data_IF_298863874643
#
_entry.id   IF_298863874643
#
_cell.length_a   1.000
_cell.length_b   1.000
_cell.length_c   1.000
_cell.angle_alpha   90.00
_cell.angle_beta   90.00
_cell.angle_gamma   90.00
#
_symmetry.space_group_name_H-M   'P 1'
#
loop_
_entity.id
_entity.type
_entity.pdbx_description
1 polymer ?
#
# COMPACT_ATOMS: atom_id res chain seq x y z
N UNK A 1 18.69 5.28 -5.63
CA UNK A 1 17.52 4.33 -5.05
C UNK A 1 16.38 5.17 -5.81
N UNK A 2 15.21 4.86 -6.47
CA UNK A 2 13.97 5.39 -7.59
C UNK A 2 13.24 4.76 -7.02
N UNK A 3 11.53 5.29 -6.29
CA UNK A 3 11.09 4.68 -5.84
C UNK A 3 9.94 4.75 -6.68
N UNK A 4 9.02 3.59 -6.65
CA UNK A 4 7.96 3.54 -7.63
C UNK A 4 6.51 2.89 -6.81
N UNK A 5 5.36 3.40 -6.87
CA UNK A 5 3.97 2.38 -6.57
C UNK A 5 3.49 2.03 -8.03
N UNK A 6 2.97 1.57 -8.12
CA UNK A 6 2.52 0.53 -9.62
C UNK A 6 1.16 -0.57 -8.73
N UNK A 7 -0.19 0.16 -9.27
CA UNK A 7 -1.13 -0.53 -9.23
C UNK A 7 -2.22 -0.40 -10.12
N UNK A 8 -3.45 -1.08 -9.41
CA UNK A 8 -4.93 -0.71 -10.18
C UNK A 8 -5.94 -0.09 -8.39
N UNK A 9 -6.99 0.15 -8.97
CA UNK A 9 -7.87 0.63 -7.57
C UNK A 9 -9.31 0.69 -8.20
N UNK A 10 -10.26 0.84 -7.25
CA UNK A 10 -11.89 0.42 -7.63
C UNK A 10 -11.85 2.01 -8.40
N UNK A 11 -10.67 2.98 -8.71
CA UNK A 11 -11.03 4.49 -9.78
C UNK A 11 -10.56 3.76 -11.19
N UNK A 12 -9.66 3.34 -11.17
CA UNK A 12 -9.20 2.92 -12.53
C UNK A 12 -9.12 1.68 -13.41
N UNK A 13 -10.16 0.22 -12.31
CA UNK A 13 -10.14 -0.55 -12.60
C UNK A 13 -11.47 -1.44 -12.13
N UNK A 14 -12.62 -2.27 -12.86
CA UNK A 14 -13.65 -2.38 -12.80
C UNK A 14 -13.32 -3.58 -11.47
N UNK A 15 -14.28 -4.19 -11.18
CA UNK A 15 -14.25 -4.93 -9.71
C UNK A 15 -13.82 -6.48 -10.70
N UNK A 16 -14.32 -6.51 -11.62
CA UNK A 16 -13.86 -8.19 -12.54
C UNK A 16 -12.38 -8.35 -12.54
N UNK A 17 -11.59 -6.96 -12.82
CA UNK A 17 -10.35 -7.43 -13.11
C UNK A 17 -9.47 -7.20 -12.20
N UNK A 18 -10.39 -6.59 -11.22
CA UNK A 18 -9.42 -6.41 -9.41
C UNK A 18 -9.51 -7.95 -8.97
N UNK A 19 -10.33 -8.72 -9.05
CA UNK A 19 -10.69 -9.97 -8.19
C UNK A 19 -9.71 -11.02 -9.37
N UNK A 20 -8.88 -10.42 -10.26
CA UNK A 20 -8.35 -11.77 -10.63
C UNK A 20 -6.80 -10.94 -11.01
N UNK A 21 -6.77 -9.95 -10.07
CA UNK A 21 -5.44 -9.75 -9.44
C UNK A 21 -5.21 -9.19 -8.08
N UNK A 22 -5.65 -10.06 -7.33
CA UNK A 22 -5.97 -10.02 -5.44
C UNK A 22 -5.34 -11.15 -5.66
N UNK A 23 -4.29 -10.92 -4.48
CA UNK A 23 -3.31 -11.55 -3.85
C UNK A 23 -4.17 -12.49 -2.80
N UNK A 24 -4.40 -13.71 -2.51
CA UNK A 24 -4.46 -14.29 -1.50
C UNK A 24 -3.11 -14.15 -0.70
N UNK A 25 -3.99 -13.95 0.76
CA UNK A 25 -2.60 -14.05 1.84
C UNK A 25 -1.28 -14.96 1.85
N UNK A 26 -2.00 -15.86 1.77
CA UNK A 26 -1.03 -17.23 1.59
C UNK A 26 0.53 -16.72 0.47
N UNK A 27 0.10 -16.21 -0.83
CA UNK A 27 1.03 -15.72 -1.78
C UNK A 27 1.37 -14.39 -1.77
N UNK A 28 1.25 -13.54 -0.82
CA UNK A 28 2.07 -12.74 -1.08
C UNK A 28 3.35 -13.12 -0.75
N UNK A 29 4.07 -13.81 0.19
CA UNK A 29 5.23 -14.08 0.68
C UNK A 29 6.00 -14.67 -0.80
N UNK A 30 5.54 -15.30 -1.30
CA UNK A 30 5.98 -16.12 -2.58
C UNK A 30 6.39 -15.13 -3.81
N UNK A 31 5.24 -14.36 -3.78
CA UNK A 31 5.23 -13.47 -4.74
C UNK A 31 6.01 -12.67 -4.81
N UNK A 32 6.56 -11.49 -3.32
CA UNK A 32 7.30 -10.73 -3.25
C UNK A 32 8.83 -11.23 -3.51
N UNK A 33 8.94 -12.47 -3.15
CA UNK A 33 10.33 -13.35 -3.85
C UNK A 33 10.65 -12.97 -5.27
N UNK A 34 10.00 -13.66 -5.83
CA UNK A 34 9.39 -13.33 -7.78
C UNK A 34 9.68 -12.31 -8.26
N UNK A 35 8.71 -11.75 -7.61
CA UNK A 35 8.74 -10.10 -7.79
C UNK A 35 10.17 -9.29 -7.81
N UNK A 36 10.84 -9.82 -6.88
CA UNK A 36 12.56 -8.95 -6.32
C UNK A 36 13.41 -9.84 -7.08
N UNK A 37 13.49 -10.79 -7.74
CA UNK A 37 14.29 -11.50 -8.46
C UNK A 37 14.01 -11.20 -9.74
N UNK A 38 12.36 -10.67 -10.33
CA UNK A 38 12.09 -10.01 -11.67
C UNK A 38 13.43 -9.24 -12.04
N UNK A 39 13.15 -7.86 -10.42
CA UNK A 39 13.76 -6.55 -10.50
C UNK A 39 14.81 -6.09 -10.17
N UNK A 40 15.52 -7.67 -10.00
CA UNK A 40 16.90 -7.42 -9.59
C UNK A 40 17.52 -6.45 -10.33
N UNK A 41 18.02 -5.87 -9.41
CA UNK A 41 19.31 -4.35 -9.52
C UNK A 41 20.08 -4.96 -8.92
N UNK A 42 21.72 -4.26 -9.22
CA UNK A 42 22.87 -4.39 -8.44
C UNK A 42 22.83 -4.61 -7.14
N UNK A 43 22.32 -3.38 -6.54
CA UNK A 43 22.20 -3.38 -4.67
C UNK A 43 20.39 -3.75 -4.05
N UNK A 44 19.80 -4.96 -4.80
CA UNK A 44 18.74 -5.12 -4.41
C UNK A 44 17.43 -4.45 -4.81
N UNK A 45 16.36 -5.31 -4.75
CA UNK A 45 15.09 -4.72 -4.99
C UNK A 45 14.61 -4.57 -3.50
N UNK A 46 13.59 -3.58 -3.30
CA UNK A 46 12.85 -3.53 -2.11
C UNK A 46 11.45 -3.58 -2.38
N UNK A 47 10.76 -4.81 -1.81
CA UNK A 47 9.00 -4.44 -2.27
C UNK A 47 8.18 -4.38 -1.57
N UNK A 48 7.50 -3.96 -1.50
CA UNK A 48 5.92 -4.30 -0.89
C UNK A 48 4.46 -4.67 -1.99
N UNK A 49 3.60 -5.83 -1.22
CA UNK A 49 2.13 -5.43 -2.19
C UNK A 49 0.98 -5.16 -0.89
N UNK A 50 -0.20 -4.26 -1.74
CA UNK A 50 -1.17 -4.18 -0.81
C UNK A 50 -1.93 -4.35 -1.84
N UNK A 51 -2.62 -5.75 -1.19
CA UNK A 51 -3.84 -6.46 -1.74
C UNK A 51 -5.02 -6.55 -0.82
N UNK A 52 -5.95 -5.48 -1.56
CA UNK A 52 -7.68 -5.20 -0.35
C UNK A 52 -8.72 -5.51 -1.54
N UNK A 53 -9.63 -5.43 -1.13
CA UNK A 53 -10.99 -4.88 -1.76
C UNK A 53 -10.94 -4.01 -2.72
N UNK A 54 -10.60 -3.10 -2.85
CA UNK A 54 -10.40 -1.61 -2.91
C UNK A 54 -8.98 -1.37 -4.27
N UNK A 55 -8.11 -2.18 -4.16
CA UNK A 55 -6.91 -2.03 -4.87
C UNK A 55 -5.82 -2.89 -4.29
N UNK A 56 -5.24 -3.13 -5.58
CA UNK A 56 -3.78 -3.99 -5.76
C UNK A 56 -2.59 -3.14 -6.47
N UNK A 57 -1.78 -3.13 -5.49
CA UNK A 57 -0.34 -1.97 -4.98
C UNK A 57 0.74 -2.55 -5.18
N UNK A 58 1.65 -2.12 -5.95
CA UNK A 58 3.17 -2.76 -5.50
C UNK A 58 3.95 -1.87 -5.24
N UNK A 59 4.61 -1.52 -4.20
CA UNK A 59 5.69 -0.29 -3.79
C UNK A 59 7.07 -1.29 -3.58
N UNK A 60 7.67 -0.38 -4.54
CA UNK A 60 9.55 -0.62 -4.97
C UNK A 60 10.47 0.48 -4.85
N UNK A 61 11.06 -0.32 -4.17
CA UNK A 61 12.50 0.62 -4.28
C UNK A 61 13.54 -0.28 -4.79
N UNK A 62 14.03 0.45 -5.99
CA UNK A 62 14.88 -0.40 -6.79
C UNK A 62 16.73 0.88 -7.21
N UNK A 63 17.51 0.01 -7.74
CA UNK A 63 18.88 1.24 -8.21
C UNK A 63 19.21 0.99 -9.78
N UNK A 64 17.89 0.61 -10.47
CA UNK A 64 18.21 0.01 -11.68
C UNK A 64 17.67 1.43 -12.03
N UNK A 65 17.86 2.19 -13.29
CA UNK A 65 17.64 3.87 -13.66
C UNK A 65 16.18 2.67 -14.67
N UNK A 66 15.07 2.71 -14.37
CA UNK A 66 13.73 2.38 -14.81
C UNK A 66 13.10 3.82 -14.81
N UNK A 67 13.89 4.57 -16.47
CA UNK A 67 13.18 5.48 -16.88
C UNK A 67 11.97 5.10 -17.22
N UNK A 68 10.83 5.94 -16.28
CA UNK A 68 9.72 6.41 -16.32
C UNK A 68 9.27 5.05 -16.87
N UNK A 69 9.31 4.81 -18.07
CA UNK A 69 8.44 3.21 -18.94
C UNK A 69 8.95 2.10 -18.76
N UNK A 70 10.13 1.74 -18.10
CA UNK A 70 10.72 0.36 -18.55
C UNK A 70 10.68 -0.48 -16.77
N UNK A 71 10.09 0.90 -16.12
CA UNK A 71 9.58 0.28 -14.77
C UNK A 71 8.27 -0.42 -14.87
N UNK A 72 7.53 0.60 -15.56
CA UNK A 72 6.26 -0.16 -15.79
C UNK A 72 6.29 -1.50 -16.58
N UNK A 73 6.63 -1.49 -17.54
CA UNK A 73 6.76 -2.27 -18.60
C UNK A 73 7.26 -3.51 -17.79
N UNK A 74 8.06 -3.91 -16.84
CA UNK A 74 8.64 -4.78 -16.29
C UNK A 74 7.35 -5.34 -15.19
N UNK A 75 7.13 -4.41 -14.19
CA UNK A 75 6.05 -4.81 -13.18
C UNK A 75 5.16 -5.23 -14.06
N UNK A 76 4.23 -4.79 -15.24
CA UNK A 76 2.98 -5.02 -15.86
C UNK A 76 3.23 -6.45 -15.88
N UNK A 77 4.52 -6.87 -16.83
CA UNK A 77 4.95 -8.01 -17.37
C UNK A 77 4.82 -9.42 -16.29
N UNK A 78 5.44 -8.80 -15.20
CA UNK A 78 5.38 -9.93 -13.93
C UNK A 78 4.65 -10.05 -13.50
N UNK A 79 2.93 -8.99 -13.08
CA UNK A 79 1.98 -8.81 -12.53
C UNK A 79 0.83 -9.46 -13.41
N UNK A 80 1.28 -9.04 -14.83
CA UNK A 80 -0.06 -10.01 -15.97
C UNK A 80 0.05 -11.75 -15.79
N UNK A 81 1.90 -11.92 -15.99
CA UNK A 81 2.39 -13.13 -16.01
C UNK A 81 2.23 -13.78 -14.52
N UNK A 82 2.15 -13.34 -13.66
CA UNK A 82 1.58 -13.93 -12.13
C UNK A 82 0.39 -14.21 -11.87
N UNK A 83 -0.66 -13.50 -12.45
CA UNK A 83 -2.45 -13.51 -12.56
C UNK A 83 -2.47 -14.01 -13.47
N UNK A 84 -2.12 -14.71 -14.74
CA UNK A 84 -2.49 -15.47 -16.09
C UNK A 84 -3.57 -14.12 -16.74
N UNK A 85 -3.33 -12.96 -16.35
CA UNK A 85 -4.10 -12.23 -17.28
C UNK A 85 -3.51 -11.31 -18.51
N UNK A 86 -4.10 -10.94 -19.87
CA UNK A 86 -3.34 -10.43 -21.07
C UNK A 86 -3.03 -8.90 -20.58
N UNK A 87 -1.79 -8.70 -20.86
CA UNK A 87 -1.22 -7.52 -20.40
C UNK A 87 -1.66 -6.25 -20.76
N UNK A 88 -2.09 -6.82 -22.43
CA UNK A 88 -3.09 -5.60 -22.56
C UNK A 88 -4.58 -5.09 -22.41
N UNK A 89 -4.50 -6.09 -21.90
CA UNK A 89 -6.12 -6.23 -20.79
C UNK A 89 -5.71 -5.25 -19.50
N UNK A 90 -4.41 -5.51 -18.91
CA UNK A 90 -4.59 -4.80 -17.49
C UNK A 90 -3.53 -3.49 -18.18
N UNK A 91 -2.84 -3.19 -18.76
CA UNK A 91 -1.91 -2.19 -18.80
C UNK A 91 -2.86 -0.79 -18.88
N UNK A 92 -4.62 -0.42 -19.31
CA UNK A 92 -5.04 0.50 -19.56
C UNK A 92 -5.48 0.67 -18.26
N UNK A 93 -5.51 -0.02 -17.22
CA UNK A 93 -6.42 0.27 -15.61
C UNK A 93 -5.38 0.33 -14.77
N UNK A 94 -3.20 -0.01 -15.25
CA UNK A 94 -2.82 -0.03 -13.73
C UNK A 94 -1.92 1.83 -13.96
N UNK A 95 -2.12 2.37 -12.78
CA UNK A 95 -1.62 3.51 -12.71
C UNK A 95 0.76 3.60 -11.98
N UNK A 96 1.20 4.22 -12.37
CA UNK A 96 2.41 4.39 -12.18
C UNK A 96 2.85 5.71 -11.39
N UNK A 97 3.67 5.51 -10.59
CA UNK A 97 3.45 6.87 -9.74
C UNK A 97 5.15 6.78 -9.47
N UNK A 98 5.87 7.28 -10.17
CA UNK A 98 7.20 7.89 -9.55
C UNK A 98 7.73 8.43 -8.16
N UNK A 99 8.41 8.29 -7.38
CA UNK A 99 9.33 8.90 -6.70
C UNK A 99 8.66 9.93 -5.72
N UNK A 100 8.08 10.82 -6.05
CA UNK A 100 7.60 11.84 -5.12
C UNK A 100 5.89 11.76 -4.91
N UNK A 101 5.65 11.42 -6.06
CA UNK A 101 4.18 10.58 -6.69
C UNK A 101 3.87 9.67 -5.60
N UNK A 102 4.95 8.52 -5.91
CA UNK A 102 4.90 7.03 -5.08
C UNK A 102 4.50 7.55 -3.12
N UNK A 103 5.72 8.73 -3.16
CA UNK A 103 5.50 8.82 -1.47
C UNK A 103 4.49 9.57 -1.08
N UNK A 104 3.79 10.39 -1.93
CA UNK A 104 2.49 11.18 -1.69
C UNK A 104 1.07 10.09 -1.56
N UNK A 105 1.06 9.30 -2.65
CA UNK A 105 0.29 8.35 -2.74
C UNK A 105 0.06 7.45 -1.92
N UNK A 106 1.38 6.64 -1.55
CA UNK A 106 1.20 6.18 0.01
C UNK A 106 0.67 6.63 1.34
N UNK A 107 1.08 7.69 1.53
CA UNK A 107 0.36 9.11 2.32
C UNK A 107 -0.98 9.23 2.18
N UNK A 108 -1.49 9.73 1.10
CA UNK A 108 -3.29 9.24 0.93
C UNK A 108 -3.58 8.07 0.90
N UNK A 109 -3.16 7.29 0.73
CA UNK A 109 -3.75 5.60 1.14
C UNK A 109 -4.11 5.45 2.25
N UNK A 110 -2.77 5.56 3.03
CA UNK A 110 -2.77 5.25 4.56
C UNK A 110 -3.58 6.08 5.48
N UNK A 111 -3.85 7.34 4.72
CA UNK A 111 -4.98 8.55 5.77
C UNK A 111 -6.47 8.22 5.15
N UNK A 112 -6.52 7.33 3.90
CA UNK A 112 -7.84 6.87 3.62
C UNK A 112 -8.42 8.25 2.53
N UNK A 113 -7.30 8.67 2.08
CA UNK A 113 -8.03 10.09 1.48
C UNK A 113 -7.97 9.35 -0.07
N UNK A 114 -7.84 8.19 -0.39
CA UNK A 114 -8.06 7.16 -1.76
C UNK A 114 -8.68 5.77 -1.75
N UNK A 115 -9.18 6.25 -0.35
CA UNK A 115 -10.41 5.04 -0.16
C UNK A 115 -11.88 5.21 -0.95
N UNK A 116 -12.71 3.77 -1.14
CA UNK A 116 -14.17 4.22 -1.68
C UNK A 116 -14.40 5.16 -0.41
N UNK A 117 -14.33 5.36 0.79
CA UNK A 117 -15.04 6.01 1.83
C UNK A 117 -14.01 7.07 2.39
N UNK A 118 -14.23 7.87 2.70
CA UNK A 118 -13.19 8.89 3.08
C UNK A 118 -12.56 8.57 4.13
N UNK A 119 -11.48 8.27 4.52
CA UNK A 119 -11.43 9.06 5.98
C UNK A 119 -11.15 7.15 6.50
N UNK A 120 -11.43 5.96 5.71
CA UNK A 120 -11.67 4.67 6.46
C UNK A 120 -10.35 4.61 7.13
N UNK A 121 -11.06 3.81 8.48
CA UNK A 121 -9.70 3.04 9.76
C UNK A 121 -8.84 2.06 8.68
N UNK A 122 -9.78 1.20 8.24
CA UNK A 122 -9.30 0.05 7.72
C UNK A 122 -8.05 -0.26 7.02
N UNK A 123 -7.80 0.57 5.63
CA UNK A 123 -6.79 1.00 5.46
C UNK A 123 -5.41 1.12 5.74
N UNK A 124 -5.18 2.00 6.77
CA UNK A 124 -4.35 1.59 7.79
C UNK A 124 -3.46 0.43 8.27
N UNK A 125 -4.65 -0.31 8.50
CA UNK A 125 -4.62 -1.26 9.68
C UNK A 125 -4.20 -2.45 7.85
N UNK A 126 -4.34 -2.45 7.15
CA UNK A 126 -4.08 -3.43 6.06
C UNK A 126 -2.67 -2.98 5.37
N UNK A 127 -2.26 -1.69 5.32
CA UNK A 127 -1.19 -1.12 4.99
C UNK A 127 0.08 -1.58 6.46
N UNK A 128 -0.18 -1.57 7.11
CA UNK A 128 0.98 -2.54 8.23
C UNK A 128 0.97 -4.00 7.86
N UNK A 129 0.39 -4.59 7.82
CA UNK A 129 -0.24 -6.14 7.83
C UNK A 129 0.60 -6.34 5.82
N UNK A 130 0.18 -5.79 5.29
CA UNK A 130 1.52 -5.70 4.33
C UNK A 130 2.80 -5.28 4.29
N UNK A 131 3.00 -4.04 5.01
CA UNK A 131 4.51 -4.04 5.80
C UNK A 131 5.30 -5.03 6.24
N UNK A 132 4.56 -5.85 7.43
CA UNK A 132 4.72 -7.10 8.34
C UNK A 132 4.99 -7.65 7.19
N UNK A 133 4.45 -7.96 6.36
CA UNK A 133 4.19 -9.28 5.28
C UNK A 133 5.64 -9.22 4.43
N UNK A 134 5.74 -8.08 4.16
CA UNK A 134 6.96 -7.90 3.24
C UNK A 134 8.17 -7.88 4.39
N UNK A 135 8.13 -7.14 5.40
CA UNK A 135 9.42 -7.60 6.62
C UNK A 135 9.54 -9.21 6.81
N UNK A 136 8.53 -9.84 7.14
CA UNK A 136 8.88 -11.55 7.24
C UNK A 136 9.61 -11.53 5.90
N UNK A 137 9.31 -11.76 4.73
CA UNK A 137 9.65 -12.19 3.73
C UNK A 137 11.16 -11.31 3.45
N UNK A 138 11.70 -10.57 3.83
CA UNK A 138 13.16 -10.09 3.68
C UNK A 138 13.22 -9.38 2.66
N UNK A 139 11.88 -8.84 2.33
CA UNK A 139 11.18 -7.64 1.24
C UNK A 139 11.55 -6.08 1.49
N UNK A 140 11.69 -5.62 2.67
CA UNK A 140 12.15 -4.42 2.95
C UNK A 140 13.38 -4.35 3.07
N UNK A 141 13.84 -2.95 2.54
CA UNK A 141 15.31 -2.34 2.87
C UNK A 141 14.74 -1.26 3.80
N UNK A 142 16.27 -0.15 3.57
CA UNK A 142 15.90 1.35 4.17
C UNK A 142 15.19 1.66 3.83
N UNK A 143 14.56 1.93 2.50
CA UNK A 143 13.80 2.78 1.51
C UNK A 143 12.25 2.57 1.75
N UNK A 144 11.74 1.36 1.90
CA UNK A 144 10.13 1.48 1.92
C UNK A 144 10.48 1.30 3.23
N UNK A 145 11.34 0.54 4.21
CA UNK A 145 10.88 0.75 5.66
C UNK A 145 10.87 1.99 6.32
N UNK A 146 11.53 3.46 5.56
CA UNK A 146 11.45 5.05 5.90
C UNK A 146 10.35 5.55 5.18
N UNK A 147 9.65 4.86 4.44
CA UNK A 147 8.65 5.20 3.66
C UNK A 147 7.46 4.85 4.25
N UNK A 148 7.18 3.85 4.61
CA UNK A 148 6.11 3.26 5.39
C UNK A 148 5.77 3.61 6.56
N UNK A 149 6.88 3.93 7.79
CA UNK A 149 7.35 4.50 9.29
C UNK A 149 7.06 5.97 9.04
N UNK A 150 7.01 7.08 7.81
CA UNK A 150 6.51 7.91 7.93
C UNK A 150 5.26 8.46 7.00
N UNK A 151 4.51 7.31 6.67
CA UNK A 151 3.35 6.71 6.16
C UNK A 151 2.47 6.65 7.01
N UNK A 152 2.85 6.03 8.24
CA UNK A 152 1.83 5.44 9.16
C UNK A 152 1.78 6.76 10.47
N UNK A 153 3.17 7.66 10.55
CA UNK A 153 3.69 8.81 11.27
C UNK A 153 1.99 10.17 10.54
N UNK A 154 2.34 9.81 9.23
CA UNK A 154 1.89 11.09 8.72
C UNK A 154 -0.03 10.74 8.53
N UNK A 155 -0.10 9.67 8.55
CA UNK A 155 -1.73 8.97 8.36
C UNK A 155 -2.25 9.33 9.92
N UNK A 156 -1.43 9.33 11.24
CA UNK A 156 -1.43 9.69 12.24
C UNK A 156 -2.01 10.96 12.89
N UNK A 157 -1.18 11.72 11.83
CA UNK A 157 -1.11 13.51 12.10
C UNK A 157 -2.29 13.94 11.29
N UNK A 158 -2.52 13.21 10.22
CA UNK A 158 -4.00 13.68 9.40
C UNK A 158 -4.71 13.81 10.16
N UNK A 159 -5.20 12.45 10.54
CA UNK A 159 -6.56 11.82 11.28
C UNK A 159 -6.61 12.83 12.82
N UNK A 160 -5.10 13.04 13.20
CA UNK A 160 -5.20 13.88 14.41
C UNK A 160 -5.62 15.73 14.26
N UNK A 161 -5.31 16.32 13.54
CA UNK A 161 -5.33 17.00 12.67
C UNK A 161 -6.61 17.69 11.96
N UNK A 162 -7.27 16.74 11.51
CA UNK A 162 -8.18 17.10 10.57
C UNK A 162 -9.62 16.67 10.45
N UNK A 163 -10.55 16.90 10.40
CA UNK A 163 -12.36 16.25 10.19
C UNK A 163 -12.34 14.59 9.57
N UNK A 164 -11.13 14.66 8.88
CA UNK A 164 -10.97 13.35 7.95
C UNK A 164 -11.48 12.33 8.49
N UNK A 165 -11.50 11.85 9.47
CA UNK A 165 -11.70 10.76 10.69
C UNK A 165 -13.43 11.03 11.14
N UNK A 166 -13.99 11.93 11.63
CA UNK A 166 -14.92 12.42 12.39
C UNK A 166 -16.53 11.94 11.84
N UNK A 167 -16.23 11.54 10.31
CA UNK A 167 -17.55 11.91 9.05
C UNK A 167 -17.62 10.32 8.20
N UNK A 168 -16.59 9.61 8.44
CA UNK A 168 -17.02 8.14 7.39
C UNK A 168 -18.03 7.74 7.95
N UNK A 169 -19.00 8.38 6.66
CA UNK A 169 -20.43 7.21 6.49
C UNK A 169 -19.41 5.94 6.06
N UNK A 170 -19.62 4.92 6.93
CA UNK A 170 -18.79 3.57 6.73
C UNK A 170 -19.62 3.17 5.97
N UNK A 171 -18.79 2.12 5.01
CA UNK A 171 -19.83 1.13 4.16
C UNK A 171 -20.97 0.39 4.65
N UNK A 172 -20.52 0.27 5.70
CA UNK A 172 -21.51 -0.61 6.50
C UNK A 172 -23.15 0.56 6.95
N UNK A 173 -22.68 2.14 7.52
CA UNK A 173 -23.88 2.51 7.51
C UNK A 173 -24.80 2.79 6.02
N UNK A 174 -24.31 2.97 4.62
CA UNK A 174 -24.83 2.77 3.64
C UNK A 174 -25.57 1.37 3.15
N UNK A 175 -25.01 0.05 3.89
CA UNK A 175 -25.38 -1.17 3.61
C UNK A 175 -27.03 -1.09 4.31
N UNK A 176 -26.88 -0.63 5.64
CA UNK A 176 -27.72 -0.43 6.84
C UNK A 176 -29.23 0.88 5.83
N UNK A 177 -28.48 1.96 5.13
CA UNK A 177 -29.53 3.42 5.05
C UNK A 177 -30.21 1.80 3.19
N UNK A 178 -29.43 1.16 2.38
CA UNK A 178 -30.08 0.63 1.28
C UNK A 178 -30.59 -0.04 1.86
N UNK A 179 -30.69 -0.95 2.93
CA UNK A 179 -32.08 -1.84 3.91
C UNK A 179 -33.16 -1.18 4.28
N UNK A 180 -32.77 0.02 4.61
CA UNK A 180 -33.61 1.27 4.80
C UNK A 180 -34.89 1.22 3.69
N UNK A 181 -34.30 1.58 2.51
CA UNK A 181 -34.86 2.26 1.45
C UNK A 181 -35.86 0.88 0.53
N UNK A 182 -35.05 -0.84 0.79
CA UNK A 182 -35.97 -2.17 0.25
C UNK A 182 -37.22 -2.34 1.50
N UNK A 183 -36.81 -2.32 2.42
CA UNK A 183 -37.77 -2.39 4.09
C UNK A 183 -38.18 -1.25 4.44
N UNK A 184 -39.55 -1.68 4.85
CA UNK A 184 -40.36 -0.23 5.89
C UNK A 184 -39.43 0.02 7.02
N UNK A 185 -38.86 -1.48 7.25
CA UNK A 185 -38.42 -1.45 8.88
C UNK A 185 -37.07 -2.75 9.08
N UNK A 186 -36.14 -2.74 9.05
CA UNK A 186 -35.31 -3.24 9.59
C UNK A 186 -35.35 -4.27 10.70
N UNK A 187 -35.99 -3.82 11.59
CA UNK A 187 -36.15 -3.91 13.33
C UNK A 187 -37.15 -5.47 12.90
N UNK A 188 -38.05 -5.59 11.77
CA UNK A 188 -38.66 -6.62 11.54
C UNK A 188 -37.61 -7.85 10.87
N UNK A 189 -36.89 -7.63 9.92
CA UNK A 189 -36.14 -8.70 8.88
C UNK A 189 -35.01 -9.65 9.86
N UNK A 190 -34.71 -10.51 9.46
CA UNK A 190 -33.40 -11.56 9.83
C UNK A 190 -32.10 -10.98 9.15
N UNK A 191 -30.94 -10.99 9.86
CA UNK A 191 -30.02 -10.95 9.18
C UNK A 191 -29.07 -11.91 9.01
N UNK A 192 -28.22 -12.05 7.97
CA UNK A 192 -27.40 -13.21 8.04
C UNK A 192 -26.29 -12.04 7.49
N UNK A 193 -24.77 -12.26 8.11
CA UNK A 193 -23.84 -11.83 8.03
C UNK A 193 -23.04 -13.12 7.94
N UNK A 194 -22.08 -13.24 6.49
CA UNK A 194 -21.30 -14.26 6.04
C UNK A 194 -19.52 -13.81 6.13
N UNK A 195 -18.59 -14.58 7.04
CA UNK A 195 -17.65 -14.06 7.65
C UNK A 195 -17.38 -13.55 8.89
N UNK A 196 -16.52 -12.94 9.46
CA UNK A 196 -16.43 -12.96 10.78
C UNK A 196 -14.61 -12.04 10.91
N UNK A 197 -14.73 -11.23 9.97
CA UNK A 197 -13.28 -10.29 10.10
C UNK A 197 -14.37 -8.84 10.11
N UNK A 198 -13.21 -8.04 10.31
CA UNK A 198 -13.80 -6.55 10.68
C UNK A 198 -14.82 -5.76 10.21
N UNK A 199 -14.60 -5.73 8.78
CA UNK A 199 -15.98 -5.18 8.00
C UNK A 199 -16.82 -5.79 8.31
N UNK A 200 -17.13 -7.24 8.58
CA UNK A 200 -18.58 -7.85 9.08
C UNK A 200 -18.74 -7.53 10.46
N UNK A 201 -17.83 -7.24 11.90
CA UNK A 201 -18.14 -6.69 12.59
C UNK A 201 -18.79 -4.92 12.83
N UNK A 202 -17.96 -4.35 11.85
CA UNK A 202 -18.99 -3.14 11.90
C UNK A 202 -19.80 -2.79 10.90
N UNK A 203 -20.03 -4.23 10.10
CA UNK A 203 -21.31 -3.88 9.74
C UNK A 203 -22.56 -4.65 10.65
N UNK A 204 -22.42 -5.79 11.28
CA UNK A 204 -23.13 -6.23 12.11
C UNK A 204 -23.37 -5.46 13.34
N UNK A 205 -22.53 -4.44 13.72
CA UNK A 205 -22.75 -3.25 14.80
C UNK A 205 -23.46 -1.95 14.27
N UNK A 206 -23.35 -1.67 12.99
CA UNK A 206 -24.53 -0.89 12.37
C UNK A 206 -25.57 -1.63 12.30
N UNK A 207 -26.01 -2.79 12.32
CA UNK A 207 -27.18 -3.38 11.84
C UNK A 207 -28.01 -4.00 13.14
N UNK A 208 -27.14 -3.91 14.64
CA UNK A 208 -27.28 -4.20 15.73
C UNK A 208 -27.98 -3.11 15.98
N UNK A 209 -27.56 -1.84 15.90
CA UNK A 209 -27.93 -0.60 16.36
C UNK A 209 -29.87 -0.33 15.72
N UNK A 210 -30.10 -1.17 14.40
CA UNK A 210 -31.69 -0.84 14.12
C UNK A 210 -32.01 -2.03 14.63
N UNK A 211 -31.74 -3.01 15.50
CA UNK A 211 -32.77 -4.06 16.43
C UNK A 211 -33.50 -5.18 15.52
N UNK A 212 -32.66 -5.36 14.68
CA UNK A 212 -33.32 -6.67 13.79
C UNK A 212 -34.06 -7.41 14.44
N UNK A 213 -34.74 -8.70 13.95
CA UNK A 213 -35.40 -9.52 14.83
C UNK A 213 -34.51 -10.63 14.77
N UNK A 214 -33.69 -10.39 14.24
CA UNK A 214 -32.28 -11.88 14.64
C UNK A 214 -30.98 -11.79 13.68
N UNK A 215 -30.24 -11.52 14.56
CA UNK A 215 -28.68 -11.62 13.51
C UNK A 215 -28.30 -13.21 13.56
N UNK A 216 -27.86 -13.38 12.40
CA UNK A 216 -27.19 -14.77 12.46
C UNK A 216 -26.16 -14.42 11.50
N UNK A 217 -24.59 -15.76 12.26
CA UNK A 217 -23.48 -15.20 11.31
C UNK A 217 -22.90 -16.46 11.12
N UNK A 218 -22.67 -16.50 9.74
CA UNK A 218 -22.26 -18.27 9.31
C UNK A 218 -20.61 -17.30 8.74
N UNK A 219 -20.11 -18.41 9.12
CA UNK A 219 -18.32 -18.28 9.30
C UNK A 219 -17.80 -19.81 9.33
N UNK A 220 -16.81 -19.81 8.48
CA UNK A 220 -15.77 -21.27 7.77
C UNK A 220 -15.84 -21.96 9.46
N UNK A 221 -14.96 -20.84 10.45
CA UNK A 221 -14.45 -21.59 12.04
C UNK A 221 -15.79 -21.00 12.86
N UNK A 222 -16.61 -21.62 13.13
CA UNK A 222 -17.83 -21.28 13.71
C UNK A 222 -17.57 -20.70 15.09
N UNK A 223 -16.45 -20.90 16.05
CA UNK A 223 -15.80 -20.39 17.18
C UNK A 223 -15.66 -18.65 17.15
N UNK A 224 -15.00 -18.24 15.50
CA UNK A 224 -15.29 -16.85 15.41
C UNK A 224 -16.50 -16.77 15.16
N UNK A 225 -17.28 -17.00 14.26
CA UNK A 225 -18.81 -16.78 14.47
C UNK A 225 -19.72 -16.64 15.65
N UNK A 226 -19.30 -17.44 16.72
CA UNK A 226 -19.94 -17.65 18.03
C UNK A 226 -19.65 -15.95 18.85
N UNK A 227 -18.17 -16.00 18.72
CA UNK A 227 -17.57 -14.91 19.61
C UNK A 227 -18.85 -13.63 19.00
N UNK A 228 -18.87 -13.25 17.53
CA UNK A 228 -19.46 -12.00 16.98
C UNK A 228 -20.75 -12.14 17.76
N UNK A 229 -21.28 -13.30 17.36
CA UNK A 229 -22.90 -13.51 17.92
C UNK A 229 -23.12 -13.31 19.21
N UNK A 230 -22.37 -13.43 20.35
CA UNK A 230 -22.09 -13.40 21.84
C UNK A 230 -21.70 -11.93 22.09
N UNK A 231 -21.18 -11.20 21.12
CA UNK A 231 -20.70 -9.54 21.41
C UNK A 231 -22.07 -9.30 21.12
N UNK A 232 -23.11 -9.48 20.31
CA UNK A 232 -24.34 -8.74 19.52
C UNK A 232 -25.67 -8.82 20.98
N UNK A 233 -25.07 -10.54 20.82
CA UNK A 233 -26.28 -11.22 22.50
C UNK A 233 -26.16 -10.21 23.82
N UNK A 234 -24.97 -9.31 23.83
CA UNK A 234 -24.52 -8.80 25.08
C UNK A 234 -25.64 -6.83 24.43
N UNK A 235 -25.77 -6.98 23.65
CA UNK A 235 -26.86 -5.70 23.37
C UNK A 235 -28.15 -5.69 23.69
N UNK A 236 -28.50 -6.79 23.96
CA UNK A 236 -29.91 -7.43 23.86
C UNK A 236 -30.80 -7.96 22.92
N UNK A 237 -30.02 -8.80 21.83
CA UNK A 237 -30.76 -9.26 20.47
C UNK A 237 -30.31 -10.70 20.16
N UNK A 238 -31.43 -10.86 19.34
CA UNK A 238 -31.28 -12.50 19.27
C UNK A 238 -30.55 -12.77 18.11
N UNK A 239 -29.43 -13.86 18.88
CA UNK A 239 -28.23 -14.17 17.54
C UNK A 239 -27.91 -15.42 17.96
N UNK A 240 -27.59 -16.14 16.52
CA UNK A 240 -27.15 -17.48 16.21
C UNK A 240 -25.96 -17.69 15.60
N UNK A 241 -24.88 -18.39 15.81
CA UNK A 241 -23.94 -18.84 15.08
C UNK A 241 -24.23 -20.14 14.28
N UNK A 242 -23.83 -19.94 12.09
CA UNK A 242 -24.03 -21.20 11.92
C UNK A 242 -22.73 -21.37 10.99
N UNK A 243 -22.43 -23.42 10.92
CA UNK A 243 -21.61 -23.25 9.90
C UNK A 243 -21.65 -22.75 8.57
N UNK A 244 -20.58 -22.27 8.03
CA UNK A 244 -20.77 -22.01 6.26
C UNK A 244 -21.51 -23.45 5.57
N UNK A 245 -21.39 -24.59 5.50
CA UNK A 245 -22.03 -25.53 5.28
C UNK A 245 -23.51 -25.53 5.65
N UNK A 246 -24.16 -24.78 6.39
CA UNK A 246 -25.73 -24.55 6.60
C UNK A 246 -26.32 -23.86 5.68
N UNK A 247 -25.77 -22.62 5.20
CA UNK A 247 -25.90 -22.19 4.26
C UNK A 247 -27.09 -22.14 3.56
N UNK A 248 -27.06 -23.34 2.42
CA UNK A 248 -27.18 -23.19 1.12
C UNK A 248 -28.68 -24.00 1.50
N UNK A 249 -28.97 -24.35 3.13
CA UNK A 249 -30.30 -24.74 3.78
C UNK A 249 -30.86 -23.76 4.05
N UNK A 250 -30.42 -22.87 5.03
CA UNK A 250 -31.16 -21.86 5.49
C UNK A 250 -31.37 -20.20 4.69
N UNK A 251 -30.25 -20.39 3.63
CA UNK A 251 -30.63 -18.96 3.08
C UNK A 251 -32.06 -18.30 2.73
N UNK A 252 -32.91 -19.11 2.78
CA UNK A 252 -34.54 -18.45 2.99
C UNK A 252 -35.04 -17.96 3.70
N UNK A 253 -34.61 -18.28 4.96
CA UNK A 253 -34.71 -17.35 6.60
C UNK A 253 -34.70 -15.84 6.30
N UNK A 254 -33.98 -15.85 5.80
CA UNK A 254 -33.03 -14.45 5.35
C UNK A 254 -33.32 -13.44 4.81
N UNK A 255 -33.68 -11.85 5.20
CA UNK A 255 -34.30 -11.28 4.29
C UNK A 255 -33.03 -10.30 4.01
N UNK A 256 -32.19 -9.64 4.84
CA UNK A 256 -30.59 -8.91 4.04
C UNK A 256 -29.55 -10.23 4.64
N UNK A 257 -29.10 -10.32 3.91
CA UNK A 257 -27.23 -10.98 3.94
C UNK A 257 -26.23 -10.20 3.51
N UNK A 258 -25.55 -10.27 4.12
CA UNK A 258 -23.94 -9.15 4.35
C UNK A 258 -23.12 -10.18 4.01
N UNK A 259 -21.94 -10.10 2.56
CA UNK A 259 -20.64 -10.74 2.67
C UNK A 259 -19.56 -10.37 2.88
N UNK A 260 -18.63 -10.94 3.24
CA UNK A 260 -17.47 -10.40 3.02
C UNK A 260 -16.09 -11.62 3.73
N UNK A 261 -16.12 -12.38 2.98
CA UNK A 261 -15.00 -13.42 3.05
C UNK A 261 -13.51 -13.43 2.37
N UNK A 262 -12.67 -14.10 3.00
CA UNK A 262 -11.50 -14.37 1.60
C UNK A 262 -11.06 -15.53 0.67
N UNK A 263 -12.61 -16.15 0.35
CA UNK A 263 -12.71 -17.46 -0.69
C UNK A 263 -12.39 -16.63 -1.69
N UNK A 264 -11.52 -17.46 -2.40
CA UNK A 264 -11.20 -17.29 -4.03
C UNK A 264 -12.03 -17.47 -4.90
N UNK A 265 -13.15 -18.40 -4.51
CA UNK A 265 -14.67 -18.80 -4.98
C UNK A 265 -15.83 -17.98 -4.54
N UNK A 266 -17.14 -17.85 -5.22
CA UNK A 266 -18.09 -17.64 -5.09
C UNK A 266 -18.92 -18.60 -3.75
N UNK A 267 -19.25 -18.16 -2.98
CA UNK A 267 -19.83 -19.50 -1.99
C UNK A 267 -21.00 -19.37 -1.98
N UNK A 268 -21.77 -17.92 -2.46
CA UNK A 268 -23.80 -18.33 -2.87
C UNK A 268 -23.72 -18.09 -4.02
N UNK A 269 -23.43 -19.59 -4.63
CA UNK A 269 -24.05 -19.71 -6.26
C UNK A 269 -25.68 -19.13 -6.46
N UNK A 270 -25.65 -19.13 -7.70
CA UNK A 270 -27.61 -18.90 -8.13
C UNK A 270 -28.40 -19.94 -7.99
N UNK A 271 -27.96 -21.28 -8.35
CA UNK A 271 -29.01 -22.18 -7.66
C UNK A 271 -29.98 -22.12 -6.60
N UNK A 272 -28.18 -21.84 -5.37
CA UNK A 272 -28.90 -21.70 -4.30
C UNK A 272 -29.78 -20.48 -3.58
N UNK A 273 -29.34 -19.17 -4.41
CA UNK A 273 -30.31 -17.89 -4.10
C UNK A 273 -31.86 -18.39 -5.25
N UNK A 274 -31.94 -18.98 -6.09
CA UNK A 274 -33.03 -19.70 -6.58
C UNK A 274 -33.82 -20.47 -5.50
N UNK A 275 -33.38 -21.30 -5.41
CA UNK A 275 -34.22 -21.86 -4.44
C UNK A 275 -34.63 -21.38 -3.13
N UNK A 276 -34.08 -20.22 -2.55
CA UNK A 276 -34.21 -19.72 -1.14
C UNK A 276 -35.15 -18.59 -1.66
N UNK A 277 -35.10 -18.13 -3.32
CA UNK A 277 -36.48 -16.94 -3.69
C UNK A 277 -37.59 -18.06 -3.38
N UNK A 278 -37.29 -19.12 -4.42
CA UNK A 278 -38.96 -20.00 -4.46
C UNK A 278 -39.62 -20.86 -3.05
N UNK A 279 -38.64 -20.49 -2.41
CA UNK A 279 -39.56 -21.18 -0.81
C UNK A 279 -39.47 -19.77 0.11
N UNK A 280 -39.38 -18.49 -0.03
CA UNK A 280 -39.68 -17.56 0.66
C UNK A 280 -41.28 -16.76 -0.68
N UNK A 281 -41.40 -17.60 -1.63
CA UNK A 281 -42.81 -17.11 -2.09
C UNK A 281 -42.38 -15.71 -2.52
N UNK A 282 -41.34 -15.62 -3.07
CA UNK A 282 -40.82 -13.85 -3.87
C UNK A 282 -40.56 -12.77 -3.25
N UNK A 283 -40.93 -12.72 -1.88
CA UNK A 283 -40.63 -11.70 -0.76
C UNK A 283 -38.89 -11.57 -0.93
N UNK A 284 -38.51 -10.06 -0.92
CA UNK A 284 -37.39 -9.79 -1.24
C UNK A 284 -36.17 -9.88 -0.68
N UNK A 285 -35.02 -10.50 -1.66
CA UNK A 285 -33.79 -10.33 -0.48
C UNK A 285 -32.98 -9.75 -0.86
N UNK A 286 -32.41 -8.69 -0.19
CA UNK A 286 -30.95 -7.91 0.08
C UNK A 286 -29.92 -8.74 -0.09
N UNK A 287 -28.71 -8.31 -0.61
CA UNK A 287 -27.65 -8.71 -0.88
C UNK A 287 -26.78 -8.21 -0.82
N UNK A 288 -25.23 -8.14 0.03
CA UNK A 288 -24.34 -7.26 0.02
C UNK A 288 -23.54 -7.46 -0.09
N UNK A 289 -22.33 -8.00 -0.97
CA UNK A 289 -21.34 -8.48 -1.16
C UNK A 289 -20.23 -7.46 -1.22
N UNK A 290 -19.32 -7.14 0.22
CA UNK A 290 -17.90 -6.37 0.34
C UNK A 290 -16.93 -7.48 -0.03
N UNK A 291 -17.09 -8.27 -0.44
CA UNK A 291 -16.22 -9.42 -0.94
C UNK A 291 -15.27 -9.29 -2.08
N UNK A 292 -13.61 -9.12 -2.03
CA UNK A 292 -12.90 -9.01 -3.30
C UNK A 292 -12.24 -10.45 -3.11
N UNK A 293 -12.35 -11.55 -3.94
CA UNK A 293 -13.19 -11.80 -4.82
C UNK A 293 -14.71 -12.14 -4.46
N UNK A 294 -15.46 -11.86 -5.16
CA UNK A 294 -16.84 -11.67 -5.18
C UNK A 294 -17.32 -13.18 -4.32
N UNK A 295 -18.29 -13.17 -3.06
CA UNK A 295 -18.47 -14.55 -2.65
C UNK A 295 -19.88 -14.71 -3.43
N UNK A 296 -20.88 -13.95 -4.01
CA UNK A 296 -21.68 -14.04 -4.56
C UNK A 296 -21.83 -14.20 -6.68
N UNK A 297 -22.18 -15.18 -6.94
CA UNK A 297 -22.38 -14.92 -8.39
C UNK A 297 -22.84 -13.95 -8.95
N UNK A 298 -22.56 -13.37 -10.04
CA UNK A 298 -22.82 -11.88 -10.55
C UNK A 298 -24.60 -12.18 -10.84
N UNK A 299 -24.47 -13.48 -11.60
CA UNK A 299 -25.67 -13.94 -12.50
C UNK A 299 -26.73 -13.93 -10.84
N UNK A 300 -26.39 -13.86 -10.05
CA UNK A 300 -27.81 -13.67 -9.13
C UNK A 300 -28.27 -11.99 -8.92
N UNK A 301 -27.72 -11.09 -9.81
CA UNK A 301 -28.25 -9.62 -9.59
C UNK A 301 -29.59 -10.22 -10.82
N UNK A 302 -29.56 -11.22 -11.59
CA UNK A 302 -30.58 -11.62 -12.93
C UNK A 302 -32.18 -11.73 -12.44
N UNK A 303 -32.09 -12.17 -10.84
CA UNK A 303 -33.26 -12.38 -9.87
C UNK A 303 -33.76 -11.67 -9.81
N UNK A 304 -35.61 -10.72 -9.96
CA UNK A 304 -36.44 -9.96 -9.82
C UNK A 304 -36.32 -9.84 -8.61
N UNK A 305 -35.91 -10.77 -7.54
CA UNK A 305 -36.67 -10.21 -6.72
C UNK A 305 -35.25 -10.27 -5.31
N UNK A 306 -34.24 -10.46 -5.92
CA UNK A 306 -32.86 -9.95 -5.49
C UNK A 306 -32.83 -8.56 -5.58
N UNK A 307 -31.97 -8.14 -4.49
CA UNK A 307 -31.53 -6.56 -4.37
C UNK A 307 -29.97 -6.60 -4.31
N UNK A 308 -29.27 -7.36 -5.34
CA UNK A 308 -27.85 -7.29 -5.23
C UNK A 308 -26.95 -6.22 -5.12
N UNK A 309 -26.15 -6.04 -4.42
CA UNK A 309 -25.42 -4.76 -4.77
C UNK A 309 -23.73 -4.98 -3.83
N UNK A 310 -22.68 -4.91 -4.69
CA UNK A 310 -21.41 -4.86 -4.54
C UNK A 310 -20.68 -3.85 -3.56
N UNK A 311 -19.21 -4.17 -3.31
CA UNK A 311 -18.67 -2.40 -2.58
C UNK A 311 -18.80 -1.43 -3.58
N UNK A 312 -19.00 -1.48 -5.16
CA UNK A 312 -18.22 -0.37 -5.81
C UNK A 312 -19.96 0.49 -5.70
N UNK A 313 -20.95 -0.17 -5.91
CA UNK A 313 -22.53 -0.04 -5.29
C UNK A 313 -22.43 1.24 -4.20
N UNK A 314 -21.81 0.60 -2.79
CA UNK A 314 -22.04 0.85 -1.84
C UNK A 314 -21.24 2.31 -2.14
N UNK A 315 -20.32 1.59 -2.67
CA UNK A 315 -18.87 3.27 -2.92
C UNK A 315 -19.79 4.57 -3.56
N UNK A 316 -20.78 4.33 -4.48
CA UNK A 316 -21.07 5.22 -5.06
C UNK A 316 -21.76 6.09 -4.39
N UNK A 317 -22.87 5.14 -3.39
CA UNK A 317 -23.87 6.31 -2.36
C UNK A 317 -23.48 6.59 -1.28
N UNK A 318 -21.99 6.16 -1.57
CA UNK A 318 -21.16 7.16 0.22
C UNK A 318 -20.73 8.43 -0.70
N UNK A 319 -20.39 8.17 -1.93
CA UNK A 319 -19.67 9.56 -2.24
C UNK A 319 -20.74 10.52 -2.33
N UNK A 320 -21.95 10.46 -3.00
CA UNK A 320 -23.29 11.16 -2.83
C UNK A 320 -23.07 12.36 -1.83
N UNK A 321 -22.58 12.29 -0.52
CA UNK A 321 -22.71 13.12 1.02
C UNK A 321 -21.58 14.01 0.88
N UNK A 322 -20.75 14.38 0.07
CA UNK A 322 -19.19 14.50 0.24
C UNK A 322 -19.27 16.24 0.23
N UNK A 323 -19.97 17.64 -0.26
CA UNK A 323 -19.73 18.44 0.28
C UNK A 323 -19.21 19.26 1.62
N UNK A 324 -19.75 18.77 3.19
CA UNK A 324 -18.61 19.34 3.87
C UNK A 324 -16.97 19.07 3.76
N UNK A 325 -16.80 17.81 3.21
CA UNK A 325 -15.80 17.05 3.23
C UNK A 325 -14.15 17.70 2.46
N UNK A 326 -14.94 18.70 1.63
CA UNK A 326 -13.46 19.02 1.15
C UNK A 326 -12.98 20.22 1.86
N UNK A 327 -13.21 20.91 2.89
CA UNK A 327 -11.95 21.48 3.36
C UNK A 327 -11.23 20.55 4.04
N UNK A 328 -11.96 19.60 4.76
CA UNK A 328 -11.25 18.35 5.24
C UNK A 328 -9.79 17.90 4.68
N UNK A 329 -9.95 17.29 3.46
CA UNK A 329 -9.61 16.99 2.37
C UNK A 329 -8.28 18.47 1.86
N UNK A 330 -8.59 19.36 1.95
CA UNK A 330 -7.64 20.46 1.40
C UNK A 330 -6.68 20.59 2.92
N UNK A 331 -6.96 20.14 4.27
CA UNK A 331 -6.19 20.45 5.07
C UNK A 331 -5.23 19.13 4.94
N UNK A 332 -5.92 17.91 4.73
CA UNK A 332 -5.13 16.85 4.78
C UNK A 332 -4.14 16.53 3.80
N UNK A 333 -4.13 17.05 2.47
CA UNK A 333 -3.56 17.32 1.27
C UNK A 333 -2.24 18.30 1.68
N UNK A 334 -2.49 19.20 2.31
CA UNK A 334 -1.28 20.29 2.84
C UNK A 334 -0.41 19.39 3.97
N UNK A 335 -0.77 19.39 5.11
CA UNK A 335 -0.37 17.94 5.69
C UNK A 335 0.67 16.91 4.84
N UNK A 336 -0.08 16.66 3.91
CA UNK A 336 0.88 15.22 2.94
C UNK A 336 1.79 16.24 2.10
N UNK A 337 1.59 17.03 1.85
CA UNK A 337 2.50 17.87 0.82
C UNK A 337 3.81 18.34 1.54
N UNK A 338 3.51 19.14 2.64
CA UNK A 338 4.38 19.25 3.76
C UNK A 338 5.49 18.07 3.98
N UNK A 339 4.93 17.05 3.90
CA UNK A 339 5.52 15.62 4.76
C UNK A 339 6.14 14.83 3.42
N UNK A 340 5.74 14.78 2.13
CA UNK A 340 6.66 14.25 1.06
C UNK A 340 7.64 15.45 0.49
N UNK A 341 7.54 17.15 1.08
CA UNK A 341 8.87 17.62 0.72
C UNK A 341 9.70 17.07 1.40
N UNK A 342 9.66 16.93 2.95
CA UNK A 342 10.90 16.41 4.18
C UNK A 342 11.18 15.14 3.64
N UNK A 343 10.28 13.79 2.84
CA UNK A 343 10.79 12.75 2.49
C UNK A 343 11.89 12.77 1.52
N UNK A 344 11.46 13.68 0.43
CA UNK A 344 12.27 14.03 -0.69
C UNK A 344 13.49 14.31 -0.51
N UNK A 345 13.63 15.25 0.58
CA UNK A 345 14.79 16.01 0.97
C UNK A 345 15.81 15.02 1.42
N UNK A 346 15.29 14.27 2.67
CA UNK A 346 16.01 12.89 3.10
C UNK A 346 16.12 11.79 2.28
N UNK A 347 15.38 11.61 1.21
CA UNK A 347 15.84 10.63 -0.17
C UNK A 347 17.47 11.45 -0.93
N UNK A 348 16.95 12.37 -1.24
CA UNK A 348 18.06 13.17 -1.85
C UNK A 348 19.78 13.31 -0.97
N UNK A 349 19.27 13.45 0.32
CA UNK A 349 20.58 13.57 1.24
C UNK A 349 21.36 11.95 1.63
N UNK A 350 20.62 11.18 1.53
CA UNK A 350 20.92 9.97 1.51
C UNK A 350 21.76 9.32 0.41
N UNK A 351 21.08 9.76 -0.65
CA UNK A 351 21.85 9.14 -1.66
C UNK A 351 23.29 10.10 -2.39
N UNK A 352 23.29 10.78 -1.24
CA UNK A 352 24.97 11.30 -1.06
C UNK A 352 25.88 10.10 -0.72
N UNK A 353 25.38 9.68 0.28
CA UNK A 353 26.43 8.83 1.59
C UNK A 353 27.41 7.68 0.66
N UNK A 354 26.47 6.83 -0.35
CA UNK A 354 27.53 6.08 -0.39
C UNK A 354 28.60 6.65 -1.42
N UNK A 355 28.28 7.54 -1.71
CA UNK A 355 29.39 8.77 -2.73
C UNK A 355 30.65 9.14 -1.84
N UNK A 356 30.08 9.81 -0.55
CA UNK A 356 30.82 10.23 0.28
C UNK A 356 31.64 9.28 1.31
N UNK A 357 30.97 8.08 1.62
CA UNK A 357 31.59 6.31 1.89
C UNK A 357 32.57 6.05 0.62
N UNK A 358 32.69 5.80 -0.41
CA UNK A 358 33.54 5.56 -1.65
C UNK A 358 34.88 6.64 -1.42
N UNK A 359 34.58 7.84 -1.76
CA UNK A 359 35.75 9.37 -1.24
C UNK A 359 36.42 9.17 -0.18
N UNK A 360 35.81 8.47 0.90
CA UNK A 360 36.51 7.76 2.16
C UNK A 360 37.18 6.95 1.90
N UNK A 361 36.92 5.75 1.37
CA UNK A 361 37.89 4.63 1.19
C UNK A 361 39.11 5.21 0.34
N UNK A 362 38.85 5.41 -0.69
CA UNK A 362 39.74 6.32 -1.69
C UNK A 362 40.60 6.91 -0.72
N UNK A 363 40.33 7.95 -0.39
CA UNK A 363 41.67 8.54 -0.08
C UNK A 363 42.28 7.65 1.35
N UNK A 364 41.84 7.33 2.32
CA UNK A 364 42.69 6.14 2.77
C UNK A 364 43.29 5.08 2.09
N UNK A 365 42.84 4.73 1.00
CA UNK A 365 43.44 3.90 0.65
C UNK A 365 44.83 4.57 -0.09
N UNK A 366 44.66 6.03 -0.58
CA UNK A 366 45.81 6.58 -0.92
C UNK A 366 46.96 7.11 0.08
N UNK A 367 46.28 7.21 1.59
CA UNK A 367 47.20 7.88 2.56
C UNK A 367 47.77 6.58 2.82
N UNK A 368 47.18 5.42 3.15
CA UNK A 368 47.42 3.91 3.84
C UNK A 368 48.99 3.82 2.54
N UNK A 369 49.04 3.91 0.75
CA UNK A 369 50.00 3.22 -0.13
C UNK A 369 51.21 4.95 0.18
N UNK A 370 50.67 6.08 0.30
CA UNK A 370 52.11 6.94 0.48
C UNK A 370 52.98 6.63 1.79
N UNK A 371 52.13 6.50 3.04
CA UNK A 371 52.69 5.79 4.08
C UNK A 371 53.61 4.99 4.19
N UNK A 372 52.96 3.89 3.78
CA UNK A 372 53.98 2.83 3.23
C UNK A 372 55.59 3.05 2.72
N UNK A 373 54.75 3.61 1.68
CA UNK A 373 56.22 4.44 0.85
C UNK A 373 56.85 5.18 1.42
N UNK A 374 56.95 6.11 2.36
CA UNK A 374 57.47 7.11 3.47
C UNK A 374 58.10 6.00 4.56
N UNK A 375 57.43 4.74 4.88
CA UNK A 375 58.07 4.01 5.74
C UNK A 375 59.45 3.37 5.45
N UNK A 376 59.35 2.48 4.05
CA UNK A 376 60.39 2.03 3.30
C UNK A 376 61.59 3.32 2.89
N UNK A 377 60.80 4.57 2.68
CA UNK A 377 62.12 5.24 2.61
C UNK A 377 63.16 5.49 3.98
N UNK A 378 62.51 5.99 5.44
CA UNK A 378 63.12 5.96 6.40
C UNK A 378 63.75 4.74 6.44
N UNK A 379 63.24 3.44 6.53
CA UNK A 379 64.22 1.97 6.30
C UNK A 379 65.40 1.67 5.61
N UNK A 380 65.91 2.84 4.56
CA UNK A 380 66.90 2.75 3.56
C UNK A 380 67.26 3.75 4.05
N UNK A 381 67.10 4.57 5.02
CA UNK A 381 68.18 6.07 5.68
C UNK A 381 67.96 7.47 5.27
N UNK A 382 66.86 7.16 4.13
CA UNK A 382 67.07 8.50 3.45
C UNK A 382 66.53 9.37 4.80
N UNK A 383 66.91 10.98 4.40
CA UNK A 383 66.75 12.14 5.80
C UNK A 383 65.14 12.30 5.77
N UNK A 384 64.92 12.29 7.33
CA UNK A 384 63.72 12.39 7.44
C UNK A 384 62.58 13.88 7.23
N UNK A 385 63.22 14.59 7.16
CA UNK A 385 62.73 15.96 6.16
C UNK A 385 62.74 15.54 4.82
N UNK A 386 62.90 15.05 3.99
CA UNK A 386 62.84 14.84 2.72
C UNK A 386 62.17 14.12 2.49
N UNK A 387 61.68 12.78 3.41
CA UNK A 387 60.49 11.89 3.38
C UNK A 387 59.53 12.19 3.94
N UNK A 388 59.01 13.23 4.62
CA UNK A 388 58.01 14.00 4.95
C UNK A 388 57.74 15.17 3.89
N UNK A 389 58.44 16.15 3.03
CA UNK A 389 58.18 16.77 1.57
C UNK A 389 57.61 15.67 0.81
N UNK A 390 58.42 14.49 0.38
CA UNK A 390 57.87 13.75 -0.38
C UNK A 390 56.29 13.21 -0.71
N UNK A 391 56.06 12.80 1.13
CA UNK A 391 55.06 12.32 1.73
C UNK A 391 54.11 13.45 1.14
N UNK A 392 54.19 14.58 1.67
CA UNK A 392 52.78 15.35 1.84
C UNK A 392 52.79 15.79 0.04
N UNK A 393 53.91 16.05 -0.86
CA UNK A 393 53.66 16.16 -1.83
C UNK A 393 53.19 14.94 -2.70
N UNK A 394 53.13 14.08 -2.55
CA UNK A 394 52.86 13.28 -2.71
C UNK A 394 51.15 12.88 -2.93
N UNK A 395 50.82 13.36 -1.38
CA UNK A 395 49.16 12.48 -1.54
C UNK A 395 48.45 14.10 -1.65
N UNK A 396 49.34 15.53 -1.65
CA UNK A 396 48.44 16.88 -2.56
C UNK A 396 48.77 16.11 -4.10
N UNK A 397 49.69 15.71 -4.53
CA UNK A 397 49.12 15.65 -5.93
C UNK A 397 47.79 14.77 -6.17
N UNK A 398 48.36 13.54 -5.56
CA UNK A 398 46.84 12.30 -6.05
C UNK A 398 45.24 13.08 -5.29
N UNK A 399 45.47 14.03 -4.21
CA UNK A 399 43.94 14.69 -4.38
C UNK A 399 43.64 15.50 -5.00
N UNK A 400 44.97 16.30 -5.61
CA UNK A 400 44.23 17.01 -7.01
C UNK A 400 44.04 16.52 -8.12
N UNK A 401 44.42 15.36 -8.55
CA UNK A 401 44.62 14.54 -9.79
C UNK A 401 43.00 14.57 -10.43
N UNK A 402 42.63 13.92 -9.56
CA UNK A 402 41.43 13.61 -9.95
C UNK A 402 40.38 14.74 -10.28
N UNK A 403 40.36 15.73 -9.44
CA UNK A 403 39.96 17.25 -10.08
C UNK A 403 39.79 17.79 -11.20
N UNK A 404 41.46 18.02 -11.50
CA UNK A 404 42.04 18.25 -12.91
C UNK A 404 41.97 17.64 -13.77
N UNK A 405 41.89 16.47 -13.79
CA UNK A 405 42.06 15.46 -14.58
C UNK A 405 40.36 15.16 -15.18
N UNK A 406 39.24 15.32 -14.31
CA UNK A 406 37.47 15.51 -14.85
C UNK A 406 37.62 17.08 -15.85
N UNK A 407 38.36 18.37 -14.78
CA UNK A 407 38.32 19.52 -15.62
C UNK A 407 39.18 19.38 -17.01
N UNK A 408 40.16 18.73 -16.96
CA UNK A 408 40.53 19.03 -18.43
C UNK A 408 39.94 17.87 -19.66
N UNK A 409 39.21 16.88 -19.08
CA UNK A 409 39.18 15.84 -20.16
C UNK A 409 37.14 16.12 -20.28
N UNK A 410 36.37 16.58 -19.59
CA UNK A 410 35.05 16.70 -19.44
C UNK A 410 34.61 18.24 -20.79
N UNK A 411 33.62 18.08 -21.29
CA UNK A 411 33.14 18.71 -22.27
C UNK A 411 31.67 18.92 -21.97
N UNK A 412 31.29 20.09 -22.51
CA UNK A 412 30.00 20.65 -22.58
C UNK A 412 29.64 21.19 -21.13
N UNK A 413 28.21 20.85 -20.88
CA UNK A 413 27.83 21.48 -20.03
C UNK A 413 28.07 20.75 -18.38
N UNK A 414 28.40 19.56 -18.64
CA UNK A 414 29.18 19.01 -17.13
C UNK A 414 30.45 19.90 -17.03
N UNK A 415 31.42 19.90 -17.89
CA UNK A 415 32.58 20.82 -17.39
C UNK A 415 32.35 22.56 -16.87
N UNK A 416 31.20 23.33 -17.31
CA UNK A 416 30.42 24.50 -16.71
C UNK A 416 30.33 24.35 -15.42
N UNK A 417 29.40 23.15 -15.14
CA UNK A 417 29.06 22.49 -13.43
C UNK A 417 30.68 22.21 -12.82
N UNK A 418 31.35 21.54 -13.31
CA UNK A 418 32.55 21.44 -12.93
C UNK A 418 33.89 22.88 -12.63
N UNK A 419 33.50 23.46 -13.54
CA UNK A 419 34.02 25.33 -13.27
C UNK A 419 33.74 25.75 -12.23
N UNK A 420 32.43 25.49 -11.76
CA UNK A 420 31.66 26.47 -10.68
C UNK A 420 32.12 25.53 -9.54
N UNK A 421 31.62 24.26 -9.38
CA UNK A 421 31.67 23.52 -8.19
C UNK A 421 33.42 23.30 -7.23
N UNK A 422 34.38 22.84 -8.21
CA UNK A 422 35.49 22.55 -7.97
C UNK A 422 36.36 23.28 -6.79
N UNK A 423 36.08 25.18 -6.98
CA UNK A 423 36.98 25.40 -6.33
C UNK A 423 36.38 25.55 -5.21
N UNK A 424 34.85 25.75 -4.61
CA UNK A 424 34.27 25.54 -3.52
C UNK A 424 34.89 24.15 -2.56
N UNK A 425 34.99 23.29 -3.53
CA UNK A 425 35.60 21.48 -2.16
C UNK A 425 36.71 22.44 -1.95
N UNK A 426 37.45 23.02 -2.11
CA UNK A 426 38.72 23.87 -1.37
C UNK A 426 39.16 24.71 -0.39
N UNK A 427 37.86 25.91 -1.20
CA UNK A 427 37.97 26.93 0.23
C UNK A 427 37.69 26.36 1.84
N UNK A 428 38.20 26.01 2.79
CA UNK A 428 38.25 26.48 4.01
C UNK A 428 36.53 27.11 4.73
N UNK A 429 35.68 27.03 4.51
CA UNK A 429 34.77 27.41 5.47
C UNK A 429 35.36 27.51 6.48
N UNK A 430 35.72 28.94 7.07
CA UNK A 430 36.55 29.43 8.35
C UNK A 430 35.08 29.30 9.46
N UNK A 431 34.20 28.34 9.58
CA UNK A 431 33.48 28.45 10.82
C UNK A 431 34.30 27.99 11.97
N UNK A 432 34.75 29.12 12.68
CA UNK A 432 35.02 29.47 13.85
C UNK A 432 34.16 28.39 14.84
N UNK A 433 35.65 27.72 15.73
CA UNK A 433 35.13 27.19 16.83
C UNK A 433 34.77 28.15 17.66
N UNK A 434 33.48 27.74 18.26
CA UNK A 434 33.12 28.30 20.19
C UNK A 434 32.28 27.68 20.27
#
# INVERSE_FOLDING_TARGET
>A
MQLLAIGINHTTAPVSLRERVAFPLEQIKPALGALRTHLAGKNGTEAAILSTCNRTEIYCATDVLLSGSEGFEHTLRWLAQHHNVPAGELAPHLYSLPQSEAVRHAFRVASGLDSMVLGETQILGQLKDAVRTAGEAGALGTYLNQLFQRTFAVAKEVRGQTEIGAHSVSMAAAAVRLAQRIFESVSTQRVLFIGAGEMIELCATHFAAQTPRQIVVANRTVERGERLAEQLAGQGLTTEAIRLSELGARLHEFDIVVSCTASSLPIIGLGAVERAVKLRRHRPIMMVDLAVPRDVEPEVARLDDVFLYTVDDLGAIVREGNAMRQAAVAQAEAIIESRVQNFMHWLETRSVVPVIRELQVQGEAMRQAELERARRMLARGDDPQAVLEALSGALTRKFLHGPTHALNHTQGDDRETLLRLVPGLFRHSSHSER
#
